data_IF_642205123007
#
_entry.id   IF_642205123007
#
_cell.length_a   1.000
_cell.length_b   1.000
_cell.length_c   1.000
_cell.angle_alpha   90.00
_cell.angle_beta   90.00
_cell.angle_gamma   90.00
#
_symmetry.space_group_name_H-M   'P 1'
#
loop_
_entity.id
_entity.type
_entity.pdbx_description
1 polymer ?
#
# COMPACT_ATOMS: atom_id res chain seq x y z
N UNK A 1 -6.61 25.83 -21.45
CA UNK A 1 -5.44 25.56 -20.11
C UNK A 1 -4.85 23.85 -20.55
N UNK A 2 -3.50 23.93 -19.95
CA UNK A 2 -3.01 22.80 -19.74
C UNK A 2 -2.31 22.19 -18.24
N UNK A 3 -3.09 20.88 -17.99
CA UNK A 3 -3.22 21.02 -16.70
C UNK A 3 -1.57 19.73 -16.82
N UNK A 4 -0.41 20.33 -15.87
CA UNK A 4 0.75 19.53 -16.08
C UNK A 4 0.56 18.39 -15.67
N UNK A 5 1.41 17.67 -16.21
CA UNK A 5 1.65 15.70 -15.87
C UNK A 5 1.79 15.62 -14.65
N UNK A 6 1.16 14.80 -14.11
CA UNK A 6 1.88 14.54 -12.50
C UNK A 6 2.96 13.94 -12.00
N UNK A 7 3.50 14.50 -11.26
CA UNK A 7 4.91 14.03 -11.09
C UNK A 7 4.76 12.47 -10.35
N UNK A 8 4.89 11.56 -10.78
CA UNK A 8 4.49 9.99 -10.06
C UNK A 8 6.38 9.30 -9.58
N UNK A 9 6.77 10.61 -9.50
CA UNK A 9 8.21 9.84 -8.43
C UNK A 9 8.50 10.97 -7.69
N UNK A 10 8.89 10.94 -6.55
CA UNK A 10 9.28 11.42 -5.58
C UNK A 10 10.51 10.90 -4.63
N UNK A 11 11.89 11.26 -4.81
CA UNK A 11 12.79 11.08 -4.45
C UNK A 11 12.87 10.66 -2.76
N UNK A 12 12.02 11.49 -2.11
CA UNK A 12 11.76 11.31 -0.68
C UNK A 12 11.01 11.33 -0.26
N UNK A 13 10.20 10.83 0.80
CA UNK A 13 9.20 10.57 1.70
C UNK A 13 8.50 12.18 2.17
N UNK A 14 7.04 12.56 1.41
CA UNK A 14 6.78 13.77 2.24
C UNK A 14 5.64 13.07 2.56
N UNK A 15 4.49 14.40 3.68
CA UNK A 15 3.66 14.45 4.56
C UNK A 15 2.73 13.71 3.52
N UNK A 16 2.46 14.18 2.21
CA UNK A 16 1.01 13.81 1.94
C UNK A 16 0.95 12.27 1.77
N UNK A 17 1.99 11.64 1.69
CA UNK A 17 2.44 9.72 1.75
C UNK A 17 1.76 9.08 2.73
N UNK A 18 1.84 10.14 3.96
CA UNK A 18 0.85 9.34 5.49
C UNK A 18 -0.70 9.99 5.40
N UNK A 19 -1.53 10.81 3.91
CA UNK A 19 -2.71 11.18 4.37
C UNK A 19 -3.67 10.23 3.66
N UNK A 20 -3.12 9.07 3.31
CA UNK A 20 -4.33 7.97 3.02
C UNK A 20 -4.76 8.02 1.69
N UNK A 21 -4.18 9.03 1.06
CA UNK A 21 -4.51 9.00 -0.16
C UNK A 21 -3.75 8.57 -1.47
N UNK A 22 -3.75 9.08 -2.54
CA UNK A 22 -3.00 8.80 -3.82
C UNK A 22 -1.60 8.62 -3.25
N UNK A 23 -0.74 9.68 -2.35
CA UNK A 23 0.43 9.32 -2.55
C UNK A 23 0.67 8.23 -1.27
N UNK A 24 0.02 7.81 -0.36
CA UNK A 24 -0.26 6.72 0.25
C UNK A 24 -0.30 5.55 -0.39
N UNK A 25 -1.42 5.41 -1.27
CA UNK A 25 -1.45 3.89 -2.05
C UNK A 25 0.03 3.95 -3.23
N UNK A 26 0.38 4.89 -3.44
CA UNK A 26 1.82 4.96 -4.36
C UNK A 26 3.11 4.29 -3.48
N UNK A 27 3.21 4.66 -2.11
CA UNK A 27 4.03 4.25 -1.65
C UNK A 27 3.57 2.97 -0.90
N UNK A 28 2.59 2.38 -0.98
CA UNK A 28 2.06 0.97 -0.44
C UNK A 28 2.70 0.13 -2.00
N UNK A 29 2.25 0.70 -3.18
CA UNK A 29 2.36 -0.25 -4.07
C UNK A 29 3.94 -0.36 -4.72
N UNK A 30 4.51 1.35 -4.35
CA UNK A 30 5.66 1.23 -5.38
C UNK A 30 7.36 1.24 -4.37
N UNK A 31 6.58 0.60 -3.30
CA UNK A 31 7.65 0.46 -1.90
C UNK A 31 7.44 -0.65 -1.40
N UNK A 32 6.33 -0.70 -0.20
CA UNK A 32 6.17 -2.26 0.25
C UNK A 32 5.87 -3.41 -0.45
N UNK A 33 4.81 -3.12 -1.40
CA UNK A 33 4.63 -4.40 -2.39
C UNK A 33 5.46 -4.50 -2.99
N UNK A 34 6.61 -4.09 -3.50
CA UNK A 34 7.57 -4.22 -4.80
C UNK A 34 8.74 -4.87 -3.90
N UNK A 35 8.95 -4.47 -2.40
CA UNK A 35 10.15 -5.17 -1.49
C UNK A 35 9.48 -6.69 -0.84
N UNK A 36 8.09 -6.82 -0.49
CA UNK A 36 7.74 -7.85 0.42
C UNK A 36 6.19 -8.47 0.16
N UNK A 37 5.64 -8.19 -1.36
CA UNK A 37 4.62 -8.12 -2.22
C UNK A 37 4.66 -10.12 -2.13
N UNK A 38 3.28 -10.33 -1.66
CA UNK A 38 2.57 -11.77 -1.69
C UNK A 38 1.38 -12.06 -1.95
N UNK A 39 0.76 -13.54 -2.13
CA UNK A 39 -0.64 -13.19 -2.27
C UNK A 39 -1.62 -12.72 -1.52
N UNK A 40 -1.36 -12.70 -0.02
CA UNK A 40 -2.13 -12.27 0.87
C UNK A 40 -1.74 -10.72 0.99
N UNK A 41 -0.32 -10.25 1.15
CA UNK A 41 -0.71 -8.58 1.19
C UNK A 41 -0.82 -7.82 -0.13
N UNK A 42 -0.96 -8.65 -1.25
CA UNK A 42 -0.96 -8.28 -2.56
C UNK A 42 -2.20 -7.57 -3.09
N UNK A 43 -3.25 -8.13 -2.37
CA UNK A 43 -5.26 -7.63 -2.02
C UNK A 43 -5.20 -6.18 -1.66
N UNK A 44 -4.41 -6.09 -1.06
CA UNK A 44 -4.44 -4.37 -0.54
C UNK A 44 -5.63 -4.22 0.45
N UNK A 45 -6.02 -4.95 0.60
CA UNK A 45 -7.86 -4.73 1.87
C UNK A 45 -7.49 -4.37 3.06
N UNK A 46 -8.58 -3.84 3.86
CA UNK A 46 -8.43 -3.33 5.36
C UNK A 46 -7.37 -4.37 6.13
N UNK A 47 -6.94 -5.27 5.68
CA UNK A 47 -7.03 -6.49 6.56
C UNK A 47 -6.28 -7.94 5.88
N UNK A 48 -5.15 -8.70 6.29
CA UNK A 48 -4.72 -9.73 6.03
C UNK A 48 -5.94 -10.96 6.71
N UNK A 49 -6.33 -12.41 5.30
CA UNK A 49 -6.88 -13.14 5.74
C UNK A 49 -5.63 -14.22 6.18
N UNK A 50 -5.22 -14.97 7.31
CA UNK A 50 -3.97 -15.65 7.62
C UNK A 50 -4.79 -17.24 7.75
N UNK A 51 -4.12 -18.38 7.22
CA UNK A 51 -4.92 -19.59 7.26
C UNK A 51 -4.01 -20.40 8.30
N UNK A 52 -4.28 -20.54 9.34
CA UNK A 52 -3.70 -21.57 10.74
C UNK A 52 -3.92 -22.61 10.88
N UNK A 53 -3.73 -23.79 10.48
CA UNK A 53 -3.90 -24.93 10.64
C UNK A 53 -5.43 -25.29 10.48
N UNK A 54 -6.27 -25.59 11.48
CA UNK A 54 -7.68 -25.40 11.06
C UNK A 54 -8.46 -24.48 11.23
N UNK A 55 -8.33 -22.93 10.93
CA UNK A 55 -8.88 -21.71 10.88
C UNK A 55 -8.19 -21.10 9.81
N UNK A 56 -8.93 -19.78 10.31
CA UNK A 56 -8.48 -18.41 9.99
C UNK A 56 -8.63 -17.50 10.37
N UNK A 57 -7.50 -16.62 10.48
CA UNK A 57 -7.62 -15.31 11.21
C UNK A 57 -7.53 -13.68 10.33
N UNK A 58 -8.42 -12.66 10.46
CA UNK A 58 -8.19 -11.76 10.51
C UNK A 58 -7.19 -10.65 11.03
N UNK A 59 -6.34 -10.38 10.49
CA UNK A 59 -5.04 -9.53 11.05
C UNK A 59 -5.66 -8.27 10.33
N UNK A 60 -5.17 -6.88 10.95
CA UNK A 60 -5.13 -5.71 10.56
C UNK A 60 -4.20 -5.19 11.70
N UNK A 61 -3.51 -3.47 11.30
CA UNK A 61 -3.17 -2.99 12.16
C UNK A 61 -2.47 -1.42 11.47
N UNK A 62 -2.97 -0.78 12.54
CA UNK A 62 -2.60 0.99 12.28
C UNK A 62 -1.11 1.49 12.93
#
# INVERSE_FOLDING_TARGET
MVCPLPLDEYPTVVLAHGGGGKFSRMLTEKVFLAAFGNDTLGRLHDGAVLDVGPGRIAFSTD
#
